data_IF_821294527198
#
_entry.id   IF_821294527198
#
_cell.length_a   1.000
_cell.length_b   1.000
_cell.length_c   1.000
_cell.angle_alpha   90.00
_cell.angle_beta   90.00
_cell.angle_gamma   90.00
#
_symmetry.space_group_name_H-M   'P 1'
#
loop_
_entity.id
_entity.type
_entity.pdbx_description
1 polymer ?
#
# COMPACT_ATOMS: atom_id res chain seq x y z
N UNK A 1 -17.12 32.90 14.65
CA UNK A 1 -15.49 32.34 13.92
C UNK A 1 -16.24 30.63 14.14
N UNK A 2 -16.03 30.30 12.76
CA UNK A 2 -16.61 28.78 12.45
C UNK A 2 -15.29 28.28 12.22
N UNK A 3 -14.92 27.00 12.31
CA UNK A 3 -14.27 25.86 12.78
C UNK A 3 -13.47 25.59 11.37
N UNK A 4 -12.40 25.14 11.10
CA UNK A 4 -12.11 24.73 9.83
C UNK A 4 -12.72 23.40 9.51
N UNK A 5 -12.90 23.37 7.94
CA UNK A 5 -13.25 22.28 7.66
C UNK A 5 -12.29 20.96 7.71
N UNK A 6 -10.91 21.29 8.01
CA UNK A 6 -10.58 20.03 8.30
C UNK A 6 -10.88 19.14 9.86
N UNK A 7 -11.26 20.33 10.35
CA UNK A 7 -11.77 19.82 11.91
C UNK A 7 -13.14 19.65 12.36
N UNK A 8 -13.95 19.59 11.48
CA UNK A 8 -15.39 19.27 11.47
C UNK A 8 -15.86 18.34 10.48
N UNK A 9 -15.17 18.11 9.62
CA UNK A 9 -15.51 16.97 8.32
C UNK A 9 -15.48 15.76 8.71
N UNK A 10 -16.68 15.14 9.13
CA UNK A 10 -16.56 13.51 8.95
C UNK A 10 -16.10 13.01 7.74
N UNK A 11 -15.24 12.00 7.67
CA UNK A 11 -14.81 11.49 6.63
C UNK A 11 -14.99 9.47 7.00
N UNK A 12 -15.62 9.24 6.29
CA UNK A 12 -16.39 7.46 6.49
C UNK A 12 -15.37 6.97 5.29
N UNK A 13 -14.16 5.90 5.76
CA UNK A 13 -13.85 4.72 4.33
C UNK A 13 -14.45 3.77 4.51
N UNK A 14 -14.75 3.15 3.41
CA UNK A 14 -15.20 1.88 3.66
C UNK A 14 -14.20 0.83 3.26
N UNK A 15 -13.77 -0.25 3.97
CA UNK A 15 -12.84 -0.91 3.62
C UNK A 15 -11.42 -0.72 4.41
N UNK A 16 -10.64 -1.58 5.17
CA UNK A 16 -9.54 -1.16 6.18
C UNK A 16 -8.21 -2.07 4.95
N UNK A 17 -8.28 -2.76 3.50
CA UNK A 17 -7.50 -2.74 3.31
C UNK A 17 -6.08 -1.37 2.44
N UNK A 18 -5.13 -2.01 1.74
CA UNK A 18 -4.45 -1.11 1.80
C UNK A 18 -4.91 0.00 0.84
N UNK A 19 -5.79 0.49 0.29
CA UNK A 19 -6.23 1.51 -0.40
C UNK A 19 -6.96 2.12 0.89
N UNK A 20 -7.66 1.72 1.71
CA UNK A 20 -8.23 2.25 2.60
C UNK A 20 -7.46 3.00 3.96
N UNK A 21 -6.31 2.59 4.35
CA UNK A 21 -5.02 2.83 5.13
C UNK A 21 -4.51 3.75 4.58
N UNK A 22 -4.02 3.79 3.48
CA UNK A 22 -3.28 4.80 2.81
C UNK A 22 -3.98 6.11 2.67
N UNK A 23 -5.44 6.12 2.01
CA UNK A 23 -6.43 6.76 2.41
C UNK A 23 -6.73 7.88 3.52
N UNK A 24 -6.43 7.05 4.75
CA UNK A 24 -6.70 7.45 6.02
C UNK A 24 -5.56 8.12 6.43
N UNK A 25 -4.46 7.54 6.09
CA UNK A 25 -3.17 8.26 6.75
C UNK A 25 -3.07 9.46 5.60
N UNK A 26 -3.28 9.39 4.64
CA UNK A 26 -3.20 10.68 3.91
C UNK A 26 -3.70 11.70 3.84
N UNK A 27 -5.22 11.67 4.37
CA UNK A 27 -6.28 12.32 5.21
C UNK A 27 -5.55 13.20 6.30
N UNK A 28 -4.79 12.52 7.19
CA UNK A 28 -4.35 12.52 8.00
C UNK A 28 -3.22 13.52 8.07
N UNK A 29 -2.20 13.38 7.35
CA UNK A 29 -1.00 13.96 7.35
C UNK A 29 -1.46 15.37 6.33
N UNK A 30 -2.99 15.39 6.00
CA UNK A 30 -3.64 16.63 5.14
C UNK A 30 -4.12 17.79 6.69
N UNK A 31 -4.12 16.94 8.02
CA UNK A 31 -4.90 17.90 9.15
C UNK A 31 -6.13 17.52 9.54
N UNK A 32 -6.73 16.53 8.39
CA UNK A 32 -8.14 16.15 8.65
C UNK A 32 -8.45 15.61 9.91
N UNK A 33 -9.41 15.69 10.82
CA UNK A 33 -9.15 14.95 12.29
C UNK A 33 -9.90 13.85 13.09
N UNK A 34 -11.31 14.18 11.49
CA UNK A 34 -12.64 13.41 11.57
C UNK A 34 -12.74 12.43 11.01
N UNK A 35 -11.77 11.26 10.75
CA UNK A 35 -11.12 10.01 9.90
C UNK A 35 -12.05 8.85 10.44
N UNK A 36 -12.73 8.10 9.88
CA UNK A 36 -13.14 6.85 10.74
C UNK A 36 -13.12 5.83 9.45
N UNK A 37 -12.46 4.33 9.62
CA UNK A 37 -12.23 3.37 8.85
C UNK A 37 -13.05 2.37 9.30
N UNK A 38 -14.16 1.75 8.05
CA UNK A 38 -14.86 0.53 8.82
C UNK A 38 -14.77 -0.77 7.67
N UNK A 39 -14.40 -1.96 8.25
CA UNK A 39 -13.74 -3.01 7.96
C UNK A 39 -14.91 -4.19 8.22
N UNK A 40 -15.54 -5.24 7.62
CA UNK A 40 -16.59 -6.21 7.65
C UNK A 40 -15.56 -7.19 8.14
N UNK A 41 -14.20 -7.24 7.57
CA UNK A 41 -13.61 -8.31 8.06
C UNK A 41 -13.48 -8.37 9.61
N UNK A 42 -13.85 -9.62 10.88
CA UNK A 42 -13.20 -9.03 12.56
C UNK A 42 -11.85 -9.09 12.34
N UNK A 43 -10.46 -9.13 11.56
CA UNK A 43 -9.70 -9.09 11.85
C UNK A 43 -8.90 -8.71 10.58
N UNK A 44 -7.50 -8.10 10.73
CA UNK A 44 -6.53 -7.62 9.81
C UNK A 44 -5.70 -8.67 9.92
N UNK A 45 -6.53 -9.67 8.68
CA UNK A 45 -5.25 -10.95 8.25
C UNK A 45 -4.81 -11.45 7.77
N UNK A 46 -3.78 -12.11 7.10
CA UNK A 46 -2.54 -12.38 5.88
C UNK A 46 -3.33 -13.07 5.00
N UNK A 47 -3.44 -13.15 3.74
CA UNK A 47 -4.15 -13.82 2.88
C UNK A 47 -3.88 -15.10 2.14
N UNK A 48 -2.18 -14.91 2.33
CA UNK A 48 -1.20 -15.89 1.90
C UNK A 48 -0.37 -15.59 0.79
N UNK A 49 -0.57 -14.45 0.42
CA UNK A 49 -0.16 -14.22 -0.99
C UNK A 49 0.99 -12.66 -0.79
N UNK A 50 1.94 -13.17 -2.01
CA UNK A 50 3.14 -12.32 -1.61
C UNK A 50 2.51 -10.62 -2.91
N UNK A 51 2.94 -9.88 -2.75
CA UNK A 51 3.03 -8.24 -3.38
C UNK A 51 4.27 -7.71 -3.83
N UNK A 52 4.34 -7.41 -4.78
CA UNK A 52 5.71 -6.86 -5.46
C UNK A 52 5.86 -5.49 -5.43
N UNK A 53 6.21 -4.84 -4.67
CA UNK A 53 6.56 -3.58 -4.65
C UNK A 53 7.33 -3.05 -5.50
N UNK A 54 6.93 -2.55 -6.41
CA UNK A 54 7.36 -2.09 -7.84
C UNK A 54 7.84 -1.03 -7.12
N UNK A 55 9.25 -0.08 -8.03
CA UNK A 55 9.46 1.19 -7.80
C UNK A 55 8.90 2.08 -7.43
N UNK A 56 8.05 2.76 -8.07
CA UNK A 56 6.88 3.52 -7.97
C UNK A 56 6.29 3.59 -6.66
N UNK A 57 5.48 2.23 -6.47
CA UNK A 57 5.07 2.07 -5.22
C UNK A 57 5.56 2.60 -3.88
N UNK A 58 6.76 2.04 -4.22
CA UNK A 58 8.28 2.25 -2.88
C UNK A 58 8.33 4.23 -2.92
N UNK A 59 7.89 4.77 -3.48
CA UNK A 59 7.80 6.27 -3.48
C UNK A 59 6.69 6.64 -2.95
N UNK A 60 5.71 5.91 -3.07
CA UNK A 60 4.37 6.47 -2.58
C UNK A 60 4.35 5.97 -1.17
N UNK A 61 4.52 4.98 -0.77
CA UNK A 61 4.80 4.11 0.59
C UNK A 61 5.44 5.43 1.45
N UNK A 62 7.47 5.99 0.94
CA UNK A 62 7.92 6.91 1.84
C UNK A 62 7.49 8.51 1.46
N UNK A 63 6.91 8.69 0.97
CA UNK A 63 5.37 9.59 1.09
C UNK A 63 4.66 9.41 2.41
N UNK A 64 4.27 8.80 2.43
CA UNK A 64 3.06 8.29 3.32
C UNK A 64 4.21 7.83 5.10
N UNK A 65 5.61 7.86 4.65
CA UNK A 65 6.36 7.73 5.41
C UNK A 65 6.42 6.38 6.46
N UNK A 66 5.79 5.49 6.16
CA UNK A 66 5.54 3.75 6.13
C UNK A 66 6.71 3.33 5.29
N UNK A 67 7.28 3.31 4.56
CA UNK A 67 8.26 2.55 3.25
C UNK A 67 9.20 2.10 4.12
N UNK A 68 10.05 2.38 5.38
CA UNK A 68 10.96 1.80 5.42
C UNK A 68 10.42 0.69 6.75
N UNK A 69 9.36 0.27 7.57
CA UNK A 69 9.01 -0.49 8.48
C UNK A 69 8.41 -1.43 7.29
N UNK A 70 7.98 -1.30 6.11
CA UNK A 70 7.69 -2.14 5.02
C UNK A 70 9.03 -2.73 4.67
N UNK A 71 10.02 -2.02 4.13
CA UNK A 71 11.52 -2.98 3.86
C UNK A 71 11.86 -3.42 4.55
N UNK A 72 11.80 -3.37 5.91
CA UNK A 72 12.57 -4.07 7.29
C UNK A 72 12.09 -5.49 6.87
N UNK A 73 10.63 -5.83 6.75
CA UNK A 73 10.14 -6.87 6.79
C UNK A 73 9.55 -7.53 5.21
N UNK A 74 10.46 -6.92 4.10
CA UNK A 74 10.55 -7.30 2.99
C UNK A 74 11.39 -7.75 2.60
N UNK A 75 11.01 -9.60 1.21
CA UNK A 75 11.96 -9.64 0.88
C UNK A 75 12.59 -9.34 -0.18
N UNK A 76 14.29 -8.66 -0.67
CA UNK A 76 14.49 -8.44 -2.03
C UNK A 76 14.82 -9.46 -3.04
N UNK A 77 13.92 -9.47 -4.32
CA UNK A 77 13.91 -10.07 -5.31
C UNK A 77 15.23 -9.56 -5.88
N UNK A 78 16.25 -10.30 -6.10
CA UNK A 78 17.54 -10.34 -6.87
C UNK A 78 17.47 -10.47 -8.22
N UNK A 79 16.74 -11.62 -8.22
CA UNK A 79 16.03 -12.16 -9.73
C UNK A 79 14.59 -12.52 -10.27
N UNK A 80 14.34 -12.42 -11.31
CA UNK A 80 12.72 -13.07 -11.91
C UNK A 80 13.53 -13.57 -13.39
N UNK A 81 12.89 -15.13 -12.85
CA UNK A 81 13.10 -15.43 -14.41
C UNK A 81 11.86 -16.02 -15.35
N UNK A 82 11.57 -16.20 -16.75
CA UNK A 82 10.25 -16.64 -17.01
C UNK A 82 11.24 -18.46 -17.81
N UNK A 83 10.18 -19.23 -17.46
CA UNK A 83 10.88 -20.05 -18.00
C UNK A 83 9.47 -21.36 -18.68
N UNK A 84 10.03 -21.32 -20.24
CA UNK A 84 9.34 -21.93 -21.34
C UNK A 84 8.98 -23.30 -21.67
N UNK A 85 8.64 -24.31 -22.25
CA UNK A 85 8.90 -25.72 -22.40
C UNK A 85 9.54 -25.96 -23.07
N UNK A 86 9.99 -25.02 -23.98
CA UNK A 86 11.52 -25.01 -24.77
C UNK A 86 12.77 -24.48 -24.50
N UNK A 87 13.77 -25.18 -24.15
CA UNK A 87 14.70 -24.57 -23.46
C UNK A 87 16.01 -23.52 -24.24
N UNK A 88 14.97 -22.74 -24.87
CA UNK A 88 15.71 -21.59 -25.49
C UNK A 88 15.51 -20.44 -24.97
N UNK A 89 16.46 -19.89 -24.38
CA UNK A 89 16.43 -18.70 -23.47
C UNK A 89 15.89 -17.05 -24.10
N UNK A 90 15.59 -16.73 -23.64
CA UNK A 90 14.69 -15.24 -24.67
C UNK A 90 16.17 -14.25 -25.22
N UNK A 91 17.00 -14.36 -24.26
CA UNK A 91 18.32 -13.81 -24.66
C UNK A 91 18.83 -14.36 -25.45
N UNK A 92 18.23 -15.50 -26.33
CA UNK A 92 19.32 -16.51 -27.56
C UNK A 92 18.80 -16.47 -28.75
N UNK A 93 17.12 -15.34 -28.83
CA UNK A 93 16.54 -15.38 -29.92
C UNK A 93 16.87 -13.88 -30.09
N UNK A 94 17.44 -13.34 -30.00
CA UNK A 94 18.13 -11.72 -30.66
C UNK A 94 19.12 -11.46 -31.60
#
# INVERSE_FOLDING_TARGET
MTAPLRSTLRIAIAGAGMAGMATALSLAQKGFELVDIYETASNLGFVGAGIQVAPNLSRVLQSLGVWHNIKDDAVEVKETSIRGTSVSTLSEMA
#
